data_IF_073678192550
#
_entry.id   IF_073678192550
#
_cell.length_a   1.000
_cell.length_b   1.000
_cell.length_c   1.000
_cell.angle_alpha   90.00
_cell.angle_beta   90.00
_cell.angle_gamma   90.00
#
_symmetry.space_group_name_H-M   'P 1'
#
loop_
_entity.id
_entity.type
_entity.pdbx_description
1 polymer ?
#
# COMPACT_ATOMS: atom_id res chain seq x y z
N UNK A 1 20.09 3.49 -1.59
CA UNK A 1 19.26 4.10 -1.74
C UNK A 1 19.01 3.99 -2.88
N UNK A 2 18.33 3.15 -3.34
CA UNK A 2 18.12 2.90 -4.34
C UNK A 2 17.21 3.69 -4.95
N UNK A 3 16.49 4.66 -4.16
CA UNK A 3 15.81 5.57 -4.30
C UNK A 3 16.35 6.44 -5.12
N UNK A 4 17.57 6.35 -4.53
CA UNK A 4 18.50 7.48 -4.93
C UNK A 4 18.88 7.25 -6.27
N UNK A 5 19.24 6.31 -6.58
CA UNK A 5 18.78 6.09 -8.18
C UNK A 5 18.03 6.54 -9.38
N UNK A 6 16.78 6.78 -8.97
CA UNK A 6 15.77 7.65 -9.82
C UNK A 6 16.16 9.25 -9.42
N UNK A 7 16.63 9.76 -8.26
CA UNK A 7 16.91 11.07 -8.07
C UNK A 7 17.87 11.20 -9.05
N UNK A 8 19.20 10.26 -9.17
CA UNK A 8 20.47 10.74 -9.52
C UNK A 8 20.15 10.82 -11.23
N UNK A 9 18.92 10.27 -11.60
CA UNK A 9 18.51 10.58 -13.59
C UNK A 9 18.43 11.97 -13.09
N UNK A 10 17.99 12.74 -11.97
CA UNK A 10 17.64 13.81 -12.22
C UNK A 10 15.88 14.57 -12.74
N UNK A 11 15.48 13.14 -12.37
CA UNK A 11 14.03 13.68 -12.33
C UNK A 11 13.08 14.01 -11.66
N UNK A 12 13.52 13.77 -9.95
CA UNK A 12 12.82 14.23 -9.29
C UNK A 12 11.36 12.96 -9.51
N UNK A 13 11.26 12.16 -9.81
CA UNK A 13 9.86 11.68 -9.58
C UNK A 13 9.47 9.84 -9.70
N UNK A 14 8.79 9.98 -9.61
CA UNK A 14 8.54 8.28 -8.58
C UNK A 14 7.01 8.06 -9.20
N UNK A 15 7.17 6.81 -9.30
CA UNK A 15 5.93 5.80 -9.66
C UNK A 15 4.87 5.24 -8.74
N UNK A 16 3.94 5.79 -8.68
CA UNK A 16 3.11 5.20 -7.60
C UNK A 16 1.98 4.19 -8.04
N UNK A 17 1.81 3.53 -7.60
CA UNK A 17 0.30 2.27 -8.11
C UNK A 17 -1.07 3.07 -7.37
N UNK A 18 -1.89 3.26 -7.84
CA UNK A 18 -2.88 3.94 -7.16
C UNK A 18 -4.13 2.46 -7.20
N UNK A 19 -4.54 2.34 -5.83
CA UNK A 19 -5.81 1.75 -5.18
C UNK A 19 -6.45 2.73 -4.86
N UNK A 20 -7.48 1.82 -4.58
CA UNK A 20 -8.71 1.84 -3.49
C UNK A 20 -8.90 1.44 -2.16
N UNK A 21 -9.31 1.45 -1.50
CA UNK A 21 -9.76 0.96 0.07
C UNK A 21 -11.00 1.64 0.13
N UNK A 22 -12.18 1.12 0.40
CA UNK A 22 -13.71 2.25 0.93
C UNK A 22 -14.03 2.94 -0.26
N UNK A 23 -13.88 4.25 -0.11
CA UNK A 23 -14.50 4.93 -0.95
C UNK A 23 -12.88 6.02 -1.43
N UNK A 24 -12.12 5.70 -1.04
CA UNK A 24 -11.04 6.31 -1.11
C UNK A 24 -9.89 6.16 -1.62
N UNK A 25 -8.79 6.97 -2.34
CA UNK A 25 -8.06 6.31 -3.15
C UNK A 25 -6.26 6.36 -2.47
N UNK A 26 -5.76 5.57 -2.48
CA UNK A 26 -4.58 5.70 -2.10
C UNK A 26 -3.18 5.23 -3.33
N UNK A 27 -2.28 5.28 -2.62
CA UNK A 27 -0.91 4.94 -3.85
C UNK A 27 0.14 4.64 -2.86
N UNK A 28 0.65 3.46 -3.27
CA UNK A 28 2.12 3.06 -2.88
C UNK A 28 3.52 2.93 -4.08
N UNK A 29 4.50 3.41 -3.43
CA UNK A 29 5.88 3.51 -4.34
C UNK A 29 5.82 2.01 -4.56
N UNK A 30 6.07 2.18 -6.76
CA UNK A 30 6.28 1.19 -6.94
C UNK A 30 7.31 0.04 -7.09
N UNK A 31 8.04 0.87 -6.44
CA UNK A 31 9.68 0.55 -6.23
C UNK A 31 9.68 -0.68 -4.96
N UNK A 32 8.47 -0.20 -4.41
CA UNK A 32 8.15 -0.89 -2.97
C UNK A 32 7.64 -2.56 -3.17
N UNK A 33 7.02 -2.12 -4.35
CA UNK A 33 6.16 -3.71 -4.89
C UNK A 33 6.61 -4.54 -5.61
N UNK A 34 6.41 -5.61 -5.22
CA UNK A 34 7.06 -7.15 -5.24
C UNK A 34 6.31 -7.47 -6.89
N UNK A 35 4.65 -7.79 -6.58
CA UNK A 35 3.73 -8.66 -7.27
C UNK A 35 2.80 -8.03 -6.56
N UNK A 36 1.66 -7.79 -7.99
CA UNK A 36 0.44 -7.73 -7.52
C UNK A 36 -0.57 -8.94 -8.33
N UNK A 37 -1.03 -9.38 -7.09
CA UNK A 37 -1.82 -10.61 -7.26
C UNK A 37 -3.45 -10.77 -6.63
N UNK A 38 -3.93 -11.40 -7.63
CA UNK A 38 -5.79 -11.19 -7.25
C UNK A 38 -5.79 -12.16 -5.73
N UNK A 39 -7.21 -11.68 -5.37
CA UNK A 39 -7.50 -12.30 -4.10
C UNK A 39 -7.13 -13.83 -3.81
N UNK A 40 -7.02 -14.40 -2.76
CA UNK A 40 -6.87 -15.91 -2.25
C UNK A 40 -7.44 -15.91 -0.87
N UNK A 41 -7.24 -17.15 -0.50
CA UNK A 41 -7.88 -17.29 0.85
C UNK A 41 -6.48 -17.40 1.52
N UNK A 42 -6.94 -16.71 2.80
CA UNK A 42 -5.44 -16.76 3.42
C UNK A 42 -5.92 -17.85 4.87
N UNK A 43 -4.85 -18.21 5.55
CA UNK A 43 -5.04 -19.10 6.87
C UNK A 43 -4.87 -18.27 8.08
N UNK A 44 -6.35 -18.12 8.83
CA UNK A 44 -6.45 -17.03 9.99
C UNK A 44 -4.69 -17.57 10.92
N UNK A 45 -4.04 -16.99 11.18
CA UNK A 45 -3.26 -17.21 12.42
C UNK A 45 -3.34 -16.81 13.69
N UNK A 46 -3.90 -17.96 14.90
CA UNK A 46 -4.57 -17.60 15.76
C UNK A 46 -3.09 -16.45 16.84
N UNK A 47 -3.70 -15.59 17.74
CA UNK A 47 -2.88 -14.45 18.14
C UNK A 47 -2.05 -13.47 17.30
N UNK A 48 -2.21 -13.19 16.26
CA UNK A 48 -1.80 -12.30 15.34
C UNK A 48 -2.74 -11.18 15.60
N UNK A 49 -1.76 -9.78 15.36
CA UNK A 49 -2.25 -8.56 15.28
C UNK A 49 -3.93 -8.48 14.49
N UNK A 50 -4.48 -7.69 14.69
CA UNK A 50 -5.87 -7.81 14.76
C UNK A 50 -5.94 -7.30 13.11
N UNK A 51 -5.03 -6.46 12.59
CA UNK A 51 -5.04 -6.24 11.31
C UNK A 51 -4.29 -7.21 10.17
N UNK A 52 -3.89 -8.16 10.93
CA UNK A 52 -3.17 -9.31 9.93
C UNK A 52 -4.58 -10.31 9.86
N UNK A 53 -4.78 -10.59 8.26
CA UNK A 53 -5.57 -11.07 7.89
C UNK A 53 -5.36 -12.82 7.92
N UNK A 54 -4.29 -13.04 7.47
CA UNK A 54 -3.61 -14.49 8.19
C UNK A 54 -1.83 -14.46 7.19
N UNK A 55 -2.07 -15.90 6.86
CA UNK A 55 -0.69 -16.52 6.08
C UNK A 55 -1.10 -16.75 4.84
N UNK A 56 -0.50 -16.07 3.27
CA UNK A 56 -0.89 -16.98 2.05
C UNK A 56 0.47 -17.61 1.42
N UNK A 57 0.72 -18.57 1.27
CA UNK A 57 1.57 -19.18 1.03
C UNK A 57 2.06 -19.89 -0.24
N UNK A 58 1.98 -19.04 -1.58
CA UNK A 58 2.39 -18.86 -3.27
C UNK A 58 3.69 -19.90 -3.27
N UNK A 59 4.14 -20.79 -3.79
CA UNK A 59 5.35 -20.84 -4.43
C UNK A 59 5.60 -21.48 -3.07
N UNK A 60 5.78 -21.59 -2.14
CA UNK A 60 6.70 -22.21 -0.52
C UNK A 60 7.13 -20.66 -0.51
N UNK A 61 6.69 -19.53 -0.70
CA UNK A 61 7.06 -18.17 -0.24
C UNK A 61 6.17 -17.73 0.99
N UNK A 62 6.14 -17.91 2.45
CA UNK A 62 5.32 -17.37 3.13
C UNK A 62 4.90 -15.66 3.23
N UNK A 63 4.04 -15.40 3.44
CA UNK A 63 3.48 -14.15 3.06
C UNK A 63 2.17 -13.62 3.70
N UNK A 64 2.67 -12.69 5.24
CA UNK A 64 1.66 -12.26 5.61
C UNK A 64 0.62 -11.36 5.33
N UNK A 65 -0.09 -11.41 5.06
CA UNK A 65 -1.50 -10.69 4.60
C UNK A 65 -1.93 -9.60 5.42
N UNK A 66 -2.13 -8.34 5.36
CA UNK A 66 -2.74 -7.53 6.31
C UNK A 66 -4.03 -6.85 5.39
N UNK A 67 -5.08 -6.79 6.34
CA UNK A 67 -5.78 -6.11 5.54
C UNK A 67 -5.41 -4.71 5.72
N UNK A 68 -6.03 -3.97 4.65
CA UNK A 68 -5.10 -2.67 4.48
C UNK A 68 -6.57 -1.57 5.14
N UNK A 69 -7.92 -2.32 4.81
CA UNK A 69 -8.96 -1.59 5.29
C UNK A 69 -8.78 -1.50 6.57
N UNK A 70 -8.50 -2.41 7.35
CA UNK A 70 -8.54 -2.54 8.66
C UNK A 70 -7.57 -1.49 9.12
N UNK A 71 -6.34 -1.60 8.73
CA UNK A 71 -5.27 -0.69 9.38
C UNK A 71 -5.47 1.04 8.86
N UNK A 72 -6.41 1.00 8.41
CA UNK A 72 -6.61 2.54 7.69
C UNK A 72 -8.28 3.13 8.56
N UNK A 73 -8.92 2.19 8.90
CA UNK A 73 -10.22 1.88 9.11
C UNK A 73 -11.52 2.13 8.14
N UNK A 74 -11.14 1.84 7.24
CA UNK A 74 -12.48 2.21 6.41
C UNK A 74 -12.87 1.04 5.81
N UNK A 75 -14.37 1.29 5.32
CA UNK A 75 -14.95 -0.08 4.45
C UNK A 75 -14.63 -1.13 3.98
N UNK A 76 -15.36 -2.63 4.46
CA UNK A 76 -14.84 -3.65 4.20
C UNK A 76 -15.52 -3.79 2.67
N UNK A 77 -14.67 -4.27 1.68
CA UNK A 77 -14.81 -4.32 0.30
C UNK A 77 -16.90 -5.16 0.13
N UNK A 78 -16.70 -4.62 -0.84
CA UNK A 78 -18.11 -5.16 -1.29
C UNK A 78 -17.92 -6.47 -2.01
N UNK A 79 -17.36 -6.96 -2.19
CA UNK A 79 -17.05 -8.62 -2.89
C UNK A 79 -15.49 -8.65 -2.86
N UNK A 80 -15.38 -9.44 -2.01
CA UNK A 80 -13.93 -9.83 -1.73
C UNK A 80 -13.14 -10.77 -2.64
N UNK A 81 -14.03 -11.38 -3.42
CA UNK A 81 -13.36 -11.92 -4.60
C UNK A 81 -12.78 -11.24 -5.73
N UNK A 82 -13.31 -9.78 -5.58
CA UNK A 82 -12.49 -8.97 -6.67
C UNK A 82 -11.31 -8.33 -6.20
N UNK A 83 -10.61 -8.47 -4.89
CA UNK A 83 -10.13 -7.71 -4.21
C UNK A 83 -8.78 -7.98 -4.96
N UNK A 84 -7.78 -7.24 -4.36
CA UNK A 84 -6.48 -7.70 -4.95
C UNK A 84 -5.66 -7.68 -3.58
N UNK A 85 -4.05 -8.58 -3.50
CA UNK A 85 -2.94 -8.39 -2.66
C UNK A 85 -1.94 -7.78 -3.35
N UNK A 86 -1.45 -6.49 -2.65
CA UNK A 86 -0.39 -5.80 -3.27
C UNK A 86 0.88 -6.25 -2.62
N UNK A 87 1.89 -7.45 -3.03
CA UNK A 87 2.94 -8.03 -2.38
C UNK A 87 4.48 -7.21 -2.01
N UNK A 88 4.56 -7.09 -0.90
CA UNK A 88 5.86 -5.94 -0.96
C UNK A 88 7.12 -6.28 0.23
N UNK A 89 7.97 -6.52 0.12
CA UNK A 89 9.09 -6.94 0.68
C UNK A 89 9.63 -5.48 1.65
N UNK A 90 9.29 -5.67 3.02
CA UNK A 90 9.62 -5.01 3.91
C UNK A 90 10.99 -5.52 4.99
N UNK A 91 12.31 -4.85 4.68
CA UNK A 91 13.11 -5.81 6.43
C UNK A 91 12.95 -7.20 5.93
N UNK A 92 12.93 -7.08 4.96
CA UNK A 92 13.49 -8.92 4.36
C UNK A 92 11.75 -9.81 4.88
N UNK A 93 10.81 -9.10 5.29
CA UNK A 93 9.70 -10.16 4.93
C UNK A 93 8.92 -9.66 4.12
N UNK A 94 8.15 -10.41 3.89
CA UNK A 94 6.60 -10.50 2.69
C UNK A 94 5.67 -10.23 2.81
N UNK A 95 4.84 -9.07 2.70
CA UNK A 95 3.86 -8.44 2.97
C UNK A 95 3.18 -8.40 1.91
N UNK A 96 1.83 -8.96 1.71
CA UNK A 96 0.82 -8.68 1.39
C UNK A 96 -0.39 -7.46 1.96
N UNK A 97 -0.52 -6.65 0.87
CA UNK A 97 -1.54 -5.95 1.55
C UNK A 97 -3.13 -5.75 0.77
N UNK A 98 -3.85 -6.02 1.40
CA UNK A 98 -5.16 -6.38 1.06
C UNK A 98 -6.10 -5.14 0.23
N UNK A 99 -6.45 -5.05 -0.56
CA UNK A 99 -6.68 -3.43 -1.38
C UNK A 99 -8.21 -4.31 -2.19
N UNK A 100 -8.71 -3.38 -1.77
CA UNK A 100 -10.12 -3.38 -2.85
C UNK A 100 -10.04 -3.50 -4.49
N UNK A 101 -9.36 -2.27 -5.14
CA UNK A 101 -9.39 -2.63 -6.23
C UNK A 101 -7.88 -1.68 -6.80
N UNK A 102 -7.22 -2.20 -7.87
CA UNK A 102 -6.30 -1.48 -8.64
C UNK A 102 -6.46 -0.74 -9.41
N UNK A 103 -5.89 0.40 -9.90
CA UNK A 103 -6.54 1.66 -10.35
C UNK A 103 -5.30 1.64 -11.73
N UNK A 104 -4.34 1.90 -11.25
CA UNK A 104 -3.26 1.60 -12.25
C UNK A 104 -1.84 2.60 -11.61
N UNK A 105 -0.75 3.33 -12.59
CA UNK A 105 0.41 3.54 -11.99
C UNK A 105 0.95 4.28 -12.79
N UNK A 106 0.89 5.91 -12.11
CA UNK A 106 0.88 7.36 -12.31
C UNK A 106 2.53 7.66 -11.88
N UNK A 107 2.66 8.46 -12.75
CA UNK A 107 4.19 9.01 -12.48
C UNK A 107 3.73 10.62 -11.92
N UNK A 108 4.94 10.39 -10.88
CA UNK A 108 4.52 12.20 -10.37
C UNK A 108 5.87 12.71 -9.42
N UNK A 109 5.91 14.15 -9.09
CA UNK A 109 6.80 14.30 -8.99
C UNK A 109 6.54 14.71 -7.24
N UNK A 110 8.18 14.33 -6.46
CA UNK A 110 8.02 14.46 -5.21
C UNK A 110 7.77 15.80 -4.78
N UNK A 111 7.83 16.88 -5.24
CA UNK A 111 7.75 18.10 -5.31
C UNK A 111 6.10 18.25 -5.08
N UNK A 112 5.01 17.26 -5.76
CA UNK A 112 3.83 18.00 -6.03
C UNK A 112 3.44 17.14 -4.52
N UNK A 113 4.12 16.06 -3.77
CA UNK A 113 3.53 15.58 -2.64
C UNK A 113 3.57 16.81 -1.49
N UNK A 114 2.46 16.99 -0.90
CA UNK A 114 2.36 17.65 0.00
C UNK A 114 2.21 16.71 1.43
N UNK A 115 3.10 16.81 2.24
CA UNK A 115 2.80 15.72 3.97
C UNK A 115 2.13 16.95 5.00
N UNK A 116 0.65 15.80 5.43
CA UNK A 116 0.05 16.38 6.06
C UNK A 116 1.00 16.96 7.72
N UNK A 117 0.67 18.07 8.57
CA UNK A 117 1.19 18.19 9.36
C UNK A 117 1.27 16.80 10.39
N UNK A 118 2.27 17.12 11.97
CA UNK A 118 2.85 15.99 12.09
C UNK A 118 1.73 15.55 13.33
N UNK A 119 0.87 16.35 13.34
CA UNK A 119 -0.47 16.60 14.76
C UNK A 119 -1.45 15.56 13.92
N UNK A 120 -1.59 15.27 12.37
CA UNK A 120 -2.21 14.55 12.01
C UNK A 120 -1.89 13.35 11.91
N UNK A 121 -0.65 13.16 11.60
CA UNK A 121 0.02 11.47 11.49
C UNK A 121 0.65 11.20 12.77
N UNK A 122 0.37 11.94 13.68
CA UNK A 122 0.87 11.15 15.10
C UNK A 122 0.07 9.87 15.58
N UNK A 123 -1.17 9.33 14.78
CA UNK A 123 -1.57 8.04 15.25
C UNK A 123 -1.05 7.11 14.24
N UNK A 124 -0.42 7.42 13.15
CA UNK A 124 -0.81 6.30 12.04
C UNK A 124 0.50 5.38 12.31
N UNK A 125 0.51 4.68 13.29
CA UNK A 125 1.37 3.51 13.84
C UNK A 125 2.15 3.14 13.00
N UNK A 126 3.34 3.95 12.37
CA UNK A 126 4.06 3.59 11.55
C UNK A 126 4.08 3.79 10.27
N UNK A 127 2.89 4.25 10.13
CA UNK A 127 2.37 4.69 8.49
C UNK A 127 2.86 6.04 8.40
N UNK A 128 3.57 6.35 7.21
CA UNK A 128 4.03 7.73 6.93
C UNK A 128 2.87 7.93 5.78
N UNK A 129 2.47 9.06 5.83
CA UNK A 129 1.67 9.73 4.46
C UNK A 129 1.56 10.81 3.97
N UNK A 130 1.21 10.91 2.65
CA UNK A 130 1.76 12.30 1.86
C UNK A 130 0.32 12.49 1.13
N UNK A 131 -0.13 13.84 0.24
CA UNK A 131 -1.06 13.59 -0.13
C UNK A 131 -0.85 14.05 -1.89
N UNK A 132 -1.37 13.94 -2.72
CA UNK A 132 -0.83 14.12 -4.18
C UNK A 132 -2.82 14.21 -4.79
N UNK A 133 -3.01 15.36 -5.25
CA UNK A 133 -3.93 15.57 -6.33
C UNK A 133 -3.87 14.94 -8.02
N UNK A 134 -4.26 13.89 -8.17
CA UNK A 134 -4.34 14.03 -9.07
C UNK A 134 -5.65 13.72 -9.96
N UNK A 135 -5.47 15.02 -11.18
CA UNK A 135 -6.41 14.86 -11.78
C UNK A 135 -7.62 15.47 -10.96
N UNK A 136 -8.80 15.09 -10.42
CA UNK A 136 -10.18 15.61 -10.18
C UNK A 136 -9.69 15.02 -8.08
N UNK A 137 -9.19 14.15 -7.99
CA UNK A 137 -8.91 13.39 -6.55
C UNK A 137 -7.77 13.49 -5.89
N UNK A 138 -8.12 12.97 -4.72
CA UNK A 138 -6.91 12.98 -3.86
C UNK A 138 -6.15 11.92 -3.60
N UNK A 139 -5.27 11.67 -3.63
CA UNK A 139 -4.92 10.37 -3.35
C UNK A 139 -3.56 10.48 -2.12
N UNK A 140 -4.05 9.11 -1.19
CA UNK A 140 -2.93 9.36 0.22
C UNK A 140 -2.29 8.30 -0.19
N UNK A 141 -0.59 8.71 -0.29
CA UNK A 141 0.37 8.21 -0.31
C UNK A 141 1.08 7.61 1.11
N UNK A 142 0.67 6.40 0.79
CA UNK A 142 0.96 5.12 2.28
C UNK A 142 2.54 5.05 2.31
N UNK A 143 3.57 5.67 3.00
CA UNK A 143 4.98 4.93 3.31
C UNK A 143 5.06 3.51 4.38
N UNK A 144 4.76 2.55 4.64
CA UNK A 144 5.14 1.39 5.56
C UNK A 144 6.29 1.41 5.76
N UNK A 145 7.07 1.45 6.98
CA UNK A 145 8.04 1.36 7.50
C UNK A 145 8.60 -0.13 8.14
#
# INVERSE_FOLDING_TARGET
>A
METNILMESGTNELEVLEFTVGNNHYGINVAKIKEIVPFHVVTPVPNSHPNVEGIFMPRDMMITVVDLAKVINAKPSPDIKKDMFIITNFNQLNVAFHVHTVIGIHRVSWADIIKPDSTVNAENDGVSTGVIKLEDKLVIILDFE
#
